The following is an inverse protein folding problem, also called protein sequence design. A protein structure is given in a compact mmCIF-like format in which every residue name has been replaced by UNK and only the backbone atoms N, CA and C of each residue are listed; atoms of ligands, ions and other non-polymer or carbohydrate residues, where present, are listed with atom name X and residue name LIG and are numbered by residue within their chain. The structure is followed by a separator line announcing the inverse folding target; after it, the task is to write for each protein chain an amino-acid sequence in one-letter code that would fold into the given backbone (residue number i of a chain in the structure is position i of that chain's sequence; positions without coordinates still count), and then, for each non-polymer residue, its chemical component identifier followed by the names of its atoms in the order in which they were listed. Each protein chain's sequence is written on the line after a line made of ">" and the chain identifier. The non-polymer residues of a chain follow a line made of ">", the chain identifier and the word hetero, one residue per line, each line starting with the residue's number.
data_IF_438370625685
#
_entry.id   IF_438370625685
#
_cell.length_a   1.000
_cell.length_b   1.000
_cell.length_c   1.000
_cell.angle_alpha   90.00
_cell.angle_beta   90.00
_cell.angle_gamma   90.00
#
_symmetry.space_group_name_H-M   'P 1'
#
loop_
_entity.id
_entity.type
_entity.pdbx_description
1 polymer ?
#
# COMPACT_ATOMS: atom_id res chain seq x y z
N UNK A 1 -14.25 -14.15 -6.85
CA UNK A 1 -15.65 -13.90 -5.72
C UNK A 1 -16.68 -13.21 -6.32
N UNK A 2 -17.63 -13.57 -6.71
CA UNK A 2 -18.66 -12.97 -7.25
C UNK A 2 -19.29 -11.65 -7.02
N UNK A 3 -19.15 -10.80 -7.75
CA UNK A 3 -20.06 -9.33 -7.17
C UNK A 3 -21.14 -9.08 -6.17
N UNK A 4 -21.62 -9.99 -5.76
CA UNK A 4 -22.97 -10.08 -5.17
C UNK A 4 -22.48 -10.19 -3.61
N UNK A 5 -21.61 -11.10 -3.56
CA UNK A 5 -20.88 -11.35 -2.29
C UNK A 5 -20.04 -10.28 -1.84
N UNK A 6 -18.93 -9.57 -2.56
CA UNK A 6 -18.22 -8.63 -1.97
C UNK A 6 -19.20 -7.54 -1.81
N UNK A 7 -19.95 -6.82 -1.81
CA UNK A 7 -21.32 -6.00 -1.95
C UNK A 7 -21.95 -6.08 -0.47
N UNK A 8 -22.00 -7.30 -0.56
CA UNK A 8 -22.90 -7.77 1.17
C UNK A 8 -21.64 -7.81 1.93
N UNK A 9 -20.96 -8.16 1.67
CA UNK A 9 -19.49 -7.75 2.73
C UNK A 9 -19.12 -6.81 3.12
N UNK A 10 -18.80 -5.61 2.16
CA UNK A 10 -19.07 -4.08 2.09
C UNK A 10 -19.83 -3.85 3.23
N UNK A 11 -21.18 -3.97 3.01
CA UNK A 11 -22.46 -3.86 4.44
C UNK A 11 -22.49 -4.26 6.04
N UNK A 12 -21.06 -5.04 6.19
CA UNK A 12 -21.31 -6.08 6.99
C UNK A 12 -20.77 -4.91 8.73
N UNK A 13 -21.24 -4.91 9.60
CA UNK A 13 -20.48 -3.89 10.56
C UNK A 13 -18.91 -4.44 10.86
N UNK A 14 -18.39 -5.41 10.57
CA UNK A 14 -16.95 -5.78 10.77
C UNK A 14 -16.17 -5.58 9.41
N UNK A 15 -16.93 -5.33 8.74
CA UNK A 15 -15.72 -4.97 6.92
C UNK A 15 -15.23 -4.03 6.92
N UNK A 16 -13.72 -4.58 6.75
CA UNK A 16 -12.58 -3.72 6.83
C UNK A 16 -12.26 -3.53 5.31
N UNK A 17 -11.91 -2.30 5.04
CA UNK A 17 -11.52 -2.23 3.49
C UNK A 17 -9.65 -2.55 3.80
N UNK A 18 -9.11 -3.06 2.66
CA UNK A 18 -7.86 -3.82 2.07
C UNK A 18 -8.15 -2.49 1.35
N UNK A 19 -6.65 -2.63 2.17
CA UNK A 19 -5.73 -0.88 1.64
C UNK A 19 -4.18 -1.10 1.23
N UNK A 20 -4.13 -1.07 0.05
CA UNK A 20 -2.63 -0.99 -0.15
C UNK A 20 -1.50 0.11 0.31
N UNK A 21 -0.92 -0.04 1.04
CA UNK A 21 0.04 0.99 1.59
C UNK A 21 1.17 1.49 0.50
N UNK A 22 0.96 2.41 0.03
CA UNK A 22 1.94 3.34 -0.92
C UNK A 22 2.86 4.30 -0.27
N UNK A 23 4.13 3.99 0.29
CA UNK A 23 4.93 4.86 0.97
C UNK A 23 6.72 4.02 0.06
N UNK A 24 7.88 5.56 0.67
CA UNK A 24 9.27 4.88 -0.28
C UNK A 24 9.56 3.88 0.55
N UNK A 25 10.08 3.34 -0.53
CA UNK A 25 11.04 2.42 -0.18
C UNK A 25 12.47 1.88 -0.77
N UNK A 26 12.83 2.51 -1.59
CA UNK A 26 14.10 2.78 -2.13
C UNK A 26 14.65 3.89 -1.28
N UNK A 27 16.48 3.59 -1.63
CA UNK A 27 17.38 4.58 -0.74
C UNK A 27 17.28 3.42 0.57
N UNK A 28 17.08 4.35 1.93
CA UNK A 28 17.46 3.76 3.14
C UNK A 28 16.29 2.85 3.74
N UNK A 29 16.56 1.57 2.85
CA UNK A 29 16.14 0.94 3.31
C UNK A 29 15.24 0.15 4.38
N UNK A 30 16.26 0.15 5.37
CA UNK A 30 15.96 -0.36 7.31
C UNK A 30 15.27 0.81 7.74
N UNK A 31 15.04 2.56 7.14
CA UNK A 31 14.54 3.78 7.40
C UNK A 31 13.11 3.63 7.29
N UNK A 32 13.01 3.12 5.52
CA UNK A 32 12.08 2.86 4.71
C UNK A 32 10.95 2.10 5.58
N UNK A 33 12.03 0.85 5.72
CA UNK A 33 11.19 -0.56 5.87
C UNK A 33 10.53 -0.19 7.43
N UNK A 34 10.90 0.33 8.34
CA UNK A 34 10.32 0.87 9.74
C UNK A 34 9.16 1.80 9.37
N UNK A 35 9.48 2.43 8.80
CA UNK A 35 8.49 3.78 8.18
C UNK A 35 7.15 3.01 7.60
N UNK A 36 7.54 2.06 6.30
CA UNK A 36 5.99 1.19 5.80
C UNK A 36 5.54 0.46 7.21
N UNK A 37 6.46 -0.28 7.85
CA UNK A 37 5.79 -0.98 9.43
C UNK A 37 4.85 0.38 10.11
N UNK A 38 5.24 1.55 10.42
CA UNK A 38 4.42 2.28 11.01
C UNK A 38 3.09 2.88 10.12
N UNK A 39 3.30 2.95 8.98
CA UNK A 39 2.36 3.21 7.67
C UNK A 39 1.11 1.87 8.25
N UNK A 40 1.68 0.74 8.20
CA UNK A 40 0.65 -0.46 8.20
C UNK A 40 0.14 -0.56 9.33
N UNK A 41 0.46 -0.17 10.49
CA UNK A 41 0.40 0.13 11.52
C UNK A 41 -0.78 0.88 11.73
N UNK A 42 -0.51 2.16 11.52
CA UNK A 42 -1.95 3.45 11.55
C UNK A 42 -3.36 2.91 10.59
N UNK A 43 -2.96 2.10 9.27
CA UNK A 43 -3.56 2.03 8.85
C UNK A 43 -4.50 0.59 9.80
N UNK A 44 -3.96 -0.61 10.08
CA UNK A 44 -5.00 -1.51 11.03
C UNK A 44 -5.61 -0.56 12.15
N UNK A 45 -4.55 0.26 12.64
CA UNK A 45 -5.54 0.94 13.91
C UNK A 45 -6.62 1.90 13.62
N UNK A 46 -6.66 2.16 12.45
CA UNK A 46 -7.94 3.38 11.13
C UNK A 46 -9.18 1.86 11.00
N UNK A 47 -9.00 0.90 10.67
CA UNK A 47 -9.93 -0.34 11.02
C UNK A 47 -9.99 -0.78 9.69
N UNK A 48 -8.67 -0.67 8.82
CA UNK A 48 -8.05 -1.31 7.53
C UNK A 48 -7.29 -2.46 7.91
N UNK A 49 -7.71 -3.56 6.36
CA UNK A 49 -6.48 -4.68 6.13
C UNK A 49 -5.20 -4.08 5.28
N UNK A 50 -4.05 -3.83 6.14
CA UNK A 50 -3.21 -3.49 5.11
C UNK A 50 -2.44 -4.04 4.62
N UNK A 51 -2.02 -4.01 3.38
CA UNK A 51 -1.31 -4.45 2.45
C UNK A 51 -0.08 -3.90 2.06
N UNK A 52 1.31 -4.42 2.53
CA UNK A 52 2.23 -3.60 2.15
C UNK A 52 3.51 -4.60 1.19
N UNK A 53 3.46 -4.08 0.31
CA UNK A 53 3.72 -5.31 -0.47
C UNK A 53 5.63 -5.12 -0.24
N UNK A 54 6.43 -4.41 0.19
CA UNK A 54 7.72 -4.30 0.20
C UNK A 54 7.83 -5.10 1.29
N UNK A 55 7.04 -5.72 1.89
CA UNK A 55 7.27 -6.43 3.04
C UNK A 55 7.29 -7.95 3.06
N UNK A 56 6.04 -8.22 1.50
CA UNK A 56 6.01 -9.50 1.61
C UNK A 56 6.79 -10.22 0.94
N UNK A 57 7.82 -9.33 0.03
CA UNK A 57 8.46 -9.93 -0.92
C UNK A 57 10.28 -10.05 -0.55
N UNK A 58 10.23 -10.67 1.04
CA UNK A 58 11.55 -10.60 1.28
C UNK A 58 12.40 -10.97 0.86
N UNK A 59 12.52 -12.21 -0.12
CA UNK A 59 13.43 -12.83 -0.51
C UNK A 59 13.44 -11.96 -2.11
N UNK A 60 13.07 -11.38 -2.40
CA UNK A 60 12.99 -10.26 -3.68
C UNK A 60 14.58 -9.72 -3.69
N UNK A 61 15.45 -9.26 -4.88
CA UNK A 61 16.26 -8.92 -5.02
C UNK A 61 16.19 -7.54 -5.94
N UNK A 62 16.41 -6.31 -5.24
CA UNK A 62 16.29 -5.30 -6.22
C UNK A 62 17.29 -4.59 -6.60
N UNK A 63 18.23 -5.12 -7.05
CA UNK A 63 19.46 -5.11 -7.51
C UNK A 63 19.62 -6.30 -9.06
N UNK A 64 18.67 -7.01 -9.53
CA UNK A 64 18.17 -7.99 -9.70
C UNK A 64 17.05 -7.54 -10.87
N UNK A 65 17.25 -7.25 -12.07
CA UNK A 65 16.27 -6.47 -13.38
C UNK A 65 15.46 -7.66 -12.90
N UNK A 66 14.99 -8.87 -12.44
CA UNK A 66 14.03 -9.83 -13.41
C UNK A 66 13.27 -9.68 -11.76
N UNK A 67 13.87 -9.81 -10.60
CA UNK A 67 13.43 -9.56 -9.53
C UNK A 67 12.34 -8.25 -9.53
N UNK A 68 13.11 -7.25 -9.83
CA UNK A 68 12.12 -6.10 -10.07
C UNK A 68 11.03 -5.91 -10.73
N UNK A 69 10.98 -6.46 -12.03
CA UNK A 69 9.77 -6.60 -12.69
C UNK A 69 9.13 -7.91 -12.62
N UNK A 70 9.45 -8.92 -11.57
CA UNK A 70 8.60 -9.79 -11.08
C UNK A 70 7.78 -8.91 -10.18
N UNK A 71 8.12 -8.01 -8.80
CA UNK A 71 7.64 -7.35 -7.73
C UNK A 71 6.83 -6.76 -8.78
N UNK A 72 7.55 -5.87 -9.35
CA UNK A 72 5.95 -4.34 -10.34
C UNK A 72 4.86 -5.01 -10.39
N UNK A 73 4.72 -6.46 -11.13
CA UNK A 73 3.67 -6.76 -11.41
C UNK A 73 3.05 -7.63 -10.68
N UNK A 74 3.45 -7.85 -9.40
CA UNK A 74 2.56 -8.49 -8.51
C UNK A 74 2.34 -7.24 -7.54
N UNK A 75 2.99 -6.44 -7.79
CA UNK A 75 2.23 -5.36 -6.64
C UNK A 75 0.99 -4.11 -7.97
N UNK A 76 0.95 -4.54 -8.79
CA UNK A 76 -0.40 -4.04 -9.49
C UNK A 76 -1.28 -4.98 -9.23
N UNK A 77 -0.81 -6.40 -9.63
CA UNK A 77 -2.12 -7.06 -9.28
C UNK A 77 -2.68 -7.05 -7.75
N UNK A 78 -1.98 -7.04 -6.66
CA UNK A 78 -2.51 -6.45 -5.33
C UNK A 78 -2.53 -5.59 -5.16
N UNK A 79 -2.77 -4.45 -5.76
CA UNK A 79 -3.17 -2.67 -5.81
C UNK A 79 -4.47 -2.98 -6.42
N UNK A 80 -4.87 -4.00 -7.14
CA UNK A 80 -5.75 -4.33 -8.00
C UNK A 80 -6.93 -4.93 -7.19
N UNK A 81 -6.60 -5.41 -6.36
CA UNK A 81 -7.21 -6.48 -5.35
C UNK A 81 -7.73 -5.55 -3.86
N UNK A 82 -6.98 -4.59 -3.27
CA UNK A 82 -7.83 -3.93 -2.49
C UNK A 82 -8.50 -2.60 -2.85
N UNK A 83 -9.24 -2.50 -1.82
CA UNK A 83 -10.22 -1.40 -1.76
C UNK A 83 -9.88 0.21 -1.78
N UNK A 84 -8.56 0.21 -1.21
CA UNK A 84 -8.54 1.91 -1.20
C UNK A 84 -6.98 1.76 -1.33
N UNK A 85 -6.32 3.13 -2.18
CA UNK A 85 -4.77 3.43 -2.12
C UNK A 85 -4.46 4.23 -0.99
N UNK A 86 -3.53 3.93 0.29
CA UNK A 86 -2.87 4.92 1.61
C UNK A 86 -1.73 5.19 0.77
N UNK A 87 -1.48 6.53 0.83
CA UNK A 87 -0.27 7.49 0.25
C UNK A 87 0.44 7.70 1.71
N UNK A 88 1.99 7.81 1.72
CA UNK A 88 2.45 7.89 2.72
C UNK A 88 3.91 8.73 2.84
N UNK A 89 4.31 9.91 3.06
CA UNK A 89 5.10 10.33 3.09
C UNK A 89 5.19 11.93 2.53
N UNK A 90 6.49 12.83 2.56
CA UNK A 90 5.80 14.26 2.85
C UNK A 90 6.52 14.50 0.82
N UNK A 91 6.99 13.47 0.17
CA UNK A 91 7.31 13.69 -1.22
C UNK A 91 6.84 12.10 -1.75
N UNK A 92 6.45 12.08 -3.12
CA UNK A 92 5.60 11.05 -3.97
C UNK A 92 7.09 10.90 -4.75
N UNK A 93 7.66 9.46 -4.81
CA UNK A 93 8.71 8.87 -5.76
C UNK A 93 7.93 8.61 -6.89
N UNK A 94 8.95 8.16 -7.86
CA UNK A 94 8.40 7.72 -8.97
C UNK A 94 7.91 6.14 -8.86
N UNK A 95 8.23 5.40 -8.57
CA UNK A 95 7.41 4.11 -7.71
C UNK A 95 6.19 4.47 -7.37
N UNK A 96 6.09 5.54 -6.26
CA UNK A 96 5.39 5.70 -5.82
C UNK A 96 3.55 6.41 -7.13
N UNK A 97 4.32 7.43 -8.04
CA UNK A 97 3.71 7.81 -9.04
C UNK A 97 2.81 6.91 -9.91
N UNK A 98 3.77 5.98 -10.37
CA UNK A 98 3.00 4.71 -10.80
C UNK A 98 2.36 3.84 -10.27
N UNK A 99 1.57 3.47 -8.83
CA UNK A 99 0.92 3.29 -7.84
C UNK A 99 -0.56 3.99 -7.59
N UNK A 100 -0.07 5.65 -7.35
CA UNK A 100 -1.44 6.68 -7.39
C UNK A 100 -1.89 6.40 -9.18
N UNK A 101 -1.22 6.57 -10.33
CA UNK A 101 -1.47 6.63 -11.69
C UNK A 101 -2.54 5.48 -11.67
N UNK A 102 -2.07 4.02 -10.99
CA UNK A 102 -2.81 2.85 -11.14
C UNK A 102 -4.43 3.05 -10.29
N UNK A 103 -4.02 3.45 -9.38
CA UNK A 103 -5.31 3.13 -8.39
C UNK A 103 -6.29 4.35 -8.91
N UNK A 104 -5.91 5.38 -9.91
CA UNK A 104 -6.52 6.67 -10.25
C UNK A 104 -7.44 6.05 -11.22
N UNK A 105 -6.78 5.33 -12.25
CA UNK A 105 -7.12 4.78 -13.89
C UNK A 105 -8.48 3.63 -13.15
N UNK A 106 -8.20 2.69 -11.74
CA UNK A 106 -8.89 2.13 -11.51
C UNK A 106 -10.62 2.53 -10.56
N UNK A 107 -9.96 4.38 -10.50
CA UNK A 107 -11.23 4.92 -9.83
C UNK A 107 -11.21 4.11 -8.26
N UNK A 108 -10.03 3.50 -7.48
CA UNK A 108 -9.68 3.40 -6.50
C UNK A 108 -10.03 4.66 -5.71
N UNK A 109 -10.64 4.69 -4.16
CA UNK A 109 -10.07 6.04 -3.44
C UNK A 109 -8.99 6.06 -2.83
N UNK A 110 -8.26 7.18 -2.96
CA UNK A 110 -6.39 7.41 -2.79
C UNK A 110 -6.95 8.22 -1.46
N UNK A 111 -6.25 8.30 -0.28
CA UNK A 111 -5.86 8.65 0.58
C UNK A 111 -4.44 9.20 1.20
N UNK A 112 -4.29 10.28 1.52
CA UNK A 112 -2.81 11.21 1.18
C UNK A 112 -2.17 11.11 3.39
N UNK A 113 -1.54 11.00 3.59
CA UNK A 113 -0.95 11.32 4.88
C UNK A 113 0.30 11.38 5.29
N UNK A 114 0.59 12.20 6.26
CA UNK A 114 2.04 12.72 5.92
C UNK A 114 2.80 12.19 7.36
N UNK A 115 3.96 12.15 7.78
CA UNK A 115 4.51 11.82 9.50
C UNK A 115 3.74 12.36 10.16
N UNK A 116 3.56 13.70 10.49
CA UNK A 116 2.45 14.00 11.29
C UNK A 116 1.27 13.33 12.14
N UNK A 117 0.56 13.05 11.01
CA UNK A 117 -0.34 11.75 11.18
C UNK A 117 -0.32 10.23 11.88
N UNK A 118 1.21 9.88 11.59
CA UNK A 118 1.86 8.77 12.45
C UNK A 118 2.05 8.95 13.72
N UNK A 119 1.71 10.08 14.07
CA UNK A 119 2.38 10.64 15.83
C UNK A 119 3.60 10.66 15.65
N UNK A 120 3.80 12.07 15.09
CA UNK A 120 5.17 12.68 14.86
C UNK A 120 6.14 12.30 16.08
N UNK A 121 7.25 12.36 16.45
CA UNK A 121 8.17 11.89 16.53
C UNK A 121 9.35 11.54 15.38
N UNK A 122 9.62 12.50 14.95
CA UNK A 122 11.77 12.13 14.46
C UNK A 122 12.24 13.97 13.36
#
# INVERSE_FOLDING_TARGET
>A
MGKSYKKHLETTPNFKPIVYICAPYRGDKERNVNHAIRCAAYAYSRGAIPITPHLLFPFMDDENQKHRGDAMFMDIILLGKCNELWVFGEKITGGMQVEINLAEKRRQPIKYFTDKDLGGEY
#
